data_IF_089543226645
#
_entry.id   IF_089543226645
#
_cell.length_a   1.000
_cell.length_b   1.000
_cell.length_c   1.000
_cell.angle_alpha   90.00
_cell.angle_beta   90.00
_cell.angle_gamma   90.00
#
_symmetry.space_group_name_H-M   'P 1'
#
loop_
_entity.id
_entity.type
_entity.pdbx_description
1 polymer ?
#
# COMPACT_ATOMS: atom_id res chain seq x y z
N UNK A 1 -7.31 -8.80 19.85
CA UNK A 1 -7.46 -8.34 20.79
C UNK A 1 -6.51 -8.79 22.08
N UNK A 2 -6.32 -8.09 23.07
CA UNK A 2 -5.45 -8.65 24.47
C UNK A 2 -5.86 -9.24 25.39
N UNK A 3 -5.15 -10.51 25.92
CA UNK A 3 -5.66 -11.27 27.06
C UNK A 3 -6.41 -10.85 28.17
N UNK A 4 -6.65 -9.16 28.40
CA UNK A 4 -8.00 -9.07 29.15
C UNK A 4 -9.13 -8.32 28.27
N UNK A 5 -8.76 -8.75 27.03
CA UNK A 5 -10.06 -8.55 26.17
C UNK A 5 -10.29 -6.69 26.34
N UNK A 6 -10.05 -5.85 26.42
CA UNK A 6 -9.83 -4.68 26.25
C UNK A 6 -9.74 -4.42 24.66
N UNK A 7 -10.92 -3.84 24.34
CA UNK A 7 -10.87 -3.42 22.92
C UNK A 7 -10.34 -1.80 22.56
N UNK A 8 -9.43 -1.52 21.94
CA UNK A 8 -8.97 -0.03 21.70
C UNK A 8 -9.25 0.18 20.08
N UNK A 9 -9.30 0.81 19.67
CA UNK A 9 -10.18 0.92 17.98
C UNK A 9 -8.52 1.22 17.48
N UNK A 10 -8.48 0.38 16.16
CA UNK A 10 -7.67 0.63 15.56
C UNK A 10 -8.09 0.80 14.06
N UNK A 11 -6.87 1.54 13.19
CA UNK A 11 -6.97 1.46 12.06
C UNK A 11 -6.06 0.64 11.22
N UNK A 12 -6.93 -0.09 10.55
CA UNK A 12 -5.90 -0.85 9.72
C UNK A 12 -5.19 -0.20 8.23
N UNK A 13 -4.34 0.44 8.54
CA UNK A 13 -3.43 1.30 6.72
C UNK A 13 -2.75 0.48 6.19
N UNK A 14 -3.22 0.03 5.22
CA UNK A 14 -2.37 -0.32 3.62
C UNK A 14 -0.44 -0.13 3.76
N UNK A 15 0.08 -0.84 3.51
CA UNK A 15 1.54 -1.13 3.18
C UNK A 15 1.52 -0.04 1.83
N UNK A 16 1.65 1.44 2.35
CA UNK A 16 2.18 1.97 0.52
C UNK A 16 3.06 2.49 0.66
N UNK A 17 3.97 2.00 -0.84
CA UNK A 17 5.19 2.66 -0.65
C UNK A 17 5.29 3.91 -1.74
N UNK A 18 6.28 4.77 -1.71
CA UNK A 18 6.24 5.73 -2.95
C UNK A 18 7.38 4.77 -3.88
N UNK A 19 6.85 4.75 -5.29
CA UNK A 19 7.28 4.31 -6.55
C UNK A 19 7.16 5.35 -7.58
N UNK A 20 8.57 5.01 -8.51
CA UNK A 20 8.34 5.33 -10.17
C UNK A 20 7.05 5.13 -10.86
N UNK A 21 6.12 5.37 -11.05
CA UNK A 21 5.05 4.04 -12.24
C UNK A 21 5.54 5.05 -13.65
N UNK A 22 5.47 4.64 -14.80
CA UNK A 22 5.38 5.10 -15.93
C UNK A 22 3.72 5.00 -16.22
N UNK A 23 3.33 6.57 -16.26
CA UNK A 23 1.96 6.51 -16.45
C UNK A 23 1.99 7.43 -17.76
N UNK A 24 1.24 7.52 -18.41
CA UNK A 24 0.48 8.61 -19.48
C UNK A 24 1.99 9.25 -20.38
N UNK A 25 3.01 8.31 -20.50
CA UNK A 25 3.81 8.48 -21.45
C UNK A 25 4.49 9.01 -20.32
N UNK A 26 5.00 9.45 -19.45
CA UNK A 26 6.05 9.93 -18.27
C UNK A 26 6.06 8.85 -16.80
N UNK A 27 7.23 8.88 -16.68
CA UNK A 27 7.61 8.47 -15.32
C UNK A 27 7.41 9.60 -14.21
N UNK A 28 6.06 9.16 -13.01
CA UNK A 28 5.82 9.76 -11.86
C UNK A 28 6.35 8.95 -10.70
N UNK A 29 6.27 9.95 -10.11
CA UNK A 29 6.74 8.93 -8.44
C UNK A 29 4.82 9.07 -7.58
N UNK A 30 4.82 8.07 -7.68
CA UNK A 30 3.32 8.41 -6.67
C UNK A 30 3.41 6.89 -5.57
N UNK A 31 2.31 6.97 -4.78
CA UNK A 31 2.22 6.49 -3.65
C UNK A 31 1.31 5.54 -3.67
N UNK A 32 1.90 4.23 -4.16
CA UNK A 32 0.75 2.79 -4.44
C UNK A 32 0.61 2.01 -3.00
N UNK A 33 0.27 0.91 -3.16
CA UNK A 33 -0.03 -0.50 -2.23
C UNK A 33 0.99 -1.25 -2.43
N UNK A 34 1.43 -2.20 -1.65
CA UNK A 34 2.71 -3.08 -2.64
C UNK A 34 1.60 -4.57 -3.12
N UNK A 35 0.49 -4.36 -3.05
CA UNK A 35 -0.37 -5.75 -3.91
C UNK A 35 -0.40 -5.22 -4.92
N UNK A 36 -0.50 -3.77 -5.21
CA UNK A 36 -1.06 -3.06 -6.64
C UNK A 36 0.59 -2.73 -7.75
N UNK A 37 1.30 -2.47 -6.58
CA UNK A 37 3.24 -2.40 -7.68
C UNK A 37 3.04 -4.23 -8.24
N UNK A 38 3.15 -5.12 -7.09
CA UNK A 38 3.56 -6.53 -7.28
C UNK A 38 2.07 -6.88 -8.85
N UNK A 39 0.95 -6.29 -8.78
CA UNK A 39 0.48 -6.65 -9.92
C UNK A 39 0.56 -6.09 -11.14
N UNK A 40 1.44 -4.90 -11.11
CA UNK A 40 2.28 -3.74 -12.15
C UNK A 40 3.40 -4.51 -12.50
N UNK A 41 4.45 -5.70 -12.07
CA UNK A 41 5.32 -6.22 -12.13
C UNK A 41 5.15 -7.43 -12.92
N UNK A 42 3.82 -8.14 -12.86
CA UNK A 42 3.38 -9.54 -13.36
C UNK A 42 3.04 -9.30 -14.88
N UNK A 43 3.25 -8.34 -15.77
CA UNK A 43 2.73 -7.88 -17.18
C UNK A 43 3.53 -9.30 -17.52
#
# INVERSE_FOLDING_TARGET
VSHSMRHTKRKWQPNVQKVSVFKDGKVQKMKLCTRCIRTLSKV
#
